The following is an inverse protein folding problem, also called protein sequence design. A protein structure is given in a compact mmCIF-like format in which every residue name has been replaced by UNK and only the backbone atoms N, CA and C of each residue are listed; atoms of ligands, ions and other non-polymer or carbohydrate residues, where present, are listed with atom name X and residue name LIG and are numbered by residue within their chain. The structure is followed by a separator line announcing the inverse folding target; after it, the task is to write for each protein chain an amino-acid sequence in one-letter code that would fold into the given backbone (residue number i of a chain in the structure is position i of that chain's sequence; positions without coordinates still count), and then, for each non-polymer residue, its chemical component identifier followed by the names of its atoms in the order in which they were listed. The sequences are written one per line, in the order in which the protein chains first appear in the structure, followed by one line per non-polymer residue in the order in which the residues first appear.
data_IF_679374980121
#
_entry.id   IF_679374980121
#
_cell.length_a   1.000
_cell.length_b   1.000
_cell.length_c   1.000
_cell.angle_alpha   90.00
_cell.angle_beta   90.00
_cell.angle_gamma   90.00
#
_symmetry.space_group_name_H-M   'P 1'
#
loop_
_entity.id
_entity.type
_entity.pdbx_description
1 polymer ?
#
# COMPACT_ATOMS: atom_id res chain seq x y z
N UNK A 1 -38.00 15.19 3.35
CA UNK A 1 -36.40 16.06 3.12
C UNK A 1 -35.39 15.55 2.64
N UNK A 2 -35.03 16.27 1.31
CA UNK A 2 -33.60 15.63 0.67
C UNK A 2 -32.35 15.59 1.49
N UNK A 3 -31.92 15.15 1.91
CA UNK A 3 -30.55 14.55 2.30
C UNK A 3 -29.33 14.71 1.65
N UNK A 4 -29.47 16.45 1.15
CA UNK A 4 -28.29 16.66 -0.28
C UNK A 4 -26.61 15.60 0.31
N UNK A 5 -26.45 13.92 0.25
CA UNK A 5 -25.56 14.27 -0.29
C UNK A 5 -24.15 14.60 -0.96
N UNK A 6 -23.21 15.48 -0.31
CA UNK A 6 -22.24 15.88 -0.55
C UNK A 6 -21.73 14.91 -1.02
N UNK A 7 -21.71 14.62 -2.43
CA UNK A 7 -20.83 13.52 -3.18
C UNK A 7 -19.65 13.70 -3.45
N UNK A 8 -18.69 12.81 -2.90
CA UNK A 8 -17.34 12.58 -2.42
C UNK A 8 -16.79 12.57 -4.28
N UNK A 9 -16.14 13.90 -4.82
CA UNK A 9 -16.61 14.22 -5.87
C UNK A 9 -14.49 13.94 -6.39
N UNK A 10 -13.71 13.82 -5.61
CA UNK A 10 -11.93 13.67 -5.73
C UNK A 10 -11.84 12.33 -5.84
N UNK A 11 -12.49 11.35 -5.55
CA UNK A 11 -11.77 10.20 -5.35
C UNK A 11 -11.04 9.95 -3.96
N UNK A 12 -10.81 10.96 -3.16
CA UNK A 12 -10.04 11.21 -2.25
C UNK A 12 -10.89 10.53 -1.01
N UNK A 13 -10.35 10.57 0.47
CA UNK A 13 -11.18 10.03 1.36
C UNK A 13 -11.15 11.69 2.25
N UNK A 14 -12.05 11.57 2.64
CA UNK A 14 -12.70 12.97 3.63
C UNK A 14 -11.47 12.99 4.73
N UNK A 15 -10.82 12.14 4.92
CA UNK A 15 -9.89 12.41 6.30
C UNK A 15 -8.35 11.86 6.00
N UNK A 16 -6.90 12.40 5.75
CA UNK A 16 -6.12 11.58 5.05
C UNK A 16 -5.43 11.07 6.64
N UNK A 17 -4.99 9.43 5.80
CA UNK A 17 -4.76 8.58 6.68
C UNK A 17 -2.97 9.11 7.86
N UNK A 18 -3.31 9.09 8.96
CA UNK A 18 -1.90 9.30 9.37
C UNK A 18 -0.88 8.48 9.22
N UNK A 19 0.51 8.17 10.05
CA UNK A 19 1.20 7.40 9.83
C UNK A 19 1.33 6.36 10.54
N UNK A 20 0.76 6.27 11.88
CA UNK A 20 0.59 4.71 12.33
C UNK A 20 -0.81 4.31 11.62
N UNK A 21 -1.44 4.91 11.22
CA UNK A 21 -2.98 4.44 11.05
C UNK A 21 -2.46 3.48 9.91
N UNK A 22 -1.74 4.33 8.82
CA UNK A 22 -1.34 3.67 7.78
C UNK A 22 -0.63 2.51 8.13
N UNK A 23 0.59 2.00 8.64
CA UNK A 23 0.61 0.94 9.46
C UNK A 23 -0.47 0.20 9.70
N UNK A 24 -0.68 0.59 10.96
CA UNK A 24 -1.42 -0.52 11.28
C UNK A 24 -2.45 -1.06 10.52
N UNK A 25 -3.04 -0.34 9.57
CA UNK A 25 -4.22 -0.92 8.73
C UNK A 25 -3.79 -2.53 7.80
N UNK A 26 -2.22 -1.47 7.47
CA UNK A 26 -1.93 -2.60 6.50
C UNK A 26 -1.16 -3.76 7.17
N UNK A 27 -0.73 -3.74 8.53
CA UNK A 27 -0.07 -4.52 8.86
C UNK A 27 -1.36 -5.58 9.79
N UNK A 28 -1.97 -4.60 11.11
CA UNK A 28 -3.17 -5.22 11.58
C UNK A 28 -4.27 -5.79 11.03
N UNK A 29 -5.06 -5.08 10.23
CA UNK A 29 -6.34 -5.28 9.58
C UNK A 29 -6.41 -5.78 8.00
N UNK A 30 -5.34 -5.63 7.57
CA UNK A 30 -5.00 -6.22 6.24
C UNK A 30 -3.68 -6.51 5.14
N UNK A 31 -3.30 -7.44 6.41
CA UNK A 31 -1.68 -8.23 5.96
C UNK A 31 -1.57 -8.79 4.94
N UNK A 32 -2.71 -9.57 4.37
CA UNK A 32 -2.78 -10.62 3.31
C UNK A 32 -4.30 -10.20 2.75
N UNK A 33 -4.80 -9.06 2.77
CA UNK A 33 -6.41 -8.84 2.32
C UNK A 33 -5.83 -8.01 1.11
N UNK A 34 -6.27 -8.90 -0.20
CA UNK A 34 -6.02 -8.73 -1.11
C UNK A 34 -7.84 -7.70 -2.01
N UNK A 35 -8.33 -7.33 -1.32
CA UNK A 35 -9.80 -7.17 -1.67
C UNK A 35 -10.07 -5.82 -0.88
N UNK A 36 -11.10 -4.77 -1.32
CA UNK A 36 -11.42 -3.79 -1.15
C UNK A 36 -10.52 -2.06 -2.10
N UNK A 37 -10.63 -1.28 -1.17
CA UNK A 37 -9.61 -0.38 -2.16
C UNK A 37 -8.75 0.57 -0.98
N UNK A 38 -7.15 0.92 -1.52
CA UNK A 38 -6.63 1.66 -0.34
C UNK A 38 -6.54 2.96 -0.85
N UNK A 39 -6.03 4.12 -0.50
CA UNK A 39 -5.78 5.13 -0.19
C UNK A 39 -4.20 5.55 -0.77
N UNK A 40 -3.86 6.98 -1.36
CA UNK A 40 -2.85 7.34 -1.70
C UNK A 40 -2.00 7.26 -0.35
N UNK A 41 -2.71 8.37 0.80
CA UNK A 41 -2.14 8.87 2.33
C UNK A 41 -1.77 6.86 2.30
N UNK A 42 -2.37 5.70 2.82
CA UNK A 42 -2.14 4.52 3.10
C UNK A 42 -0.99 4.07 2.40
N UNK A 43 -0.62 4.05 1.04
CA UNK A 43 0.54 3.44 0.56
C UNK A 43 1.71 4.26 0.90
N UNK A 44 1.95 5.67 0.72
CA UNK A 44 3.14 6.53 0.98
C UNK A 44 3.19 6.34 2.58
N UNK A 45 2.55 6.57 3.23
CA UNK A 45 3.07 6.50 4.74
C UNK A 45 3.55 5.09 5.05
N UNK A 46 3.08 4.05 4.30
CA UNK A 46 3.24 2.26 4.82
C UNK A 46 4.76 2.41 4.21
N UNK A 47 5.09 2.66 2.91
CA UNK A 47 6.38 2.66 2.33
C UNK A 47 7.37 3.75 2.80
N UNK A 48 7.21 4.70 3.22
CA UNK A 48 7.84 5.18 4.06
C UNK A 48 8.18 4.68 5.29
N UNK A 49 7.30 3.95 6.29
CA UNK A 49 7.32 2.71 7.37
C UNK A 49 8.53 1.75 6.59
N UNK A 50 8.29 1.24 5.95
CA UNK A 50 9.22 -0.39 4.87
C UNK A 50 10.68 1.03 4.75
N UNK A 51 10.69 2.16 4.07
CA UNK A 51 12.00 2.47 4.19
C UNK A 51 12.31 2.73 5.59
N UNK A 52 12.06 3.34 6.45
CA UNK A 52 12.60 3.68 7.92
C UNK A 52 12.64 2.48 8.43
N UNK A 53 12.13 1.16 8.85
CA UNK A 53 12.68 -0.21 8.94
C UNK A 53 13.52 -0.40 8.60
N UNK A 54 14.02 -0.61 7.41
CA UNK A 54 14.94 -0.91 6.25
C UNK A 54 16.36 -0.41 7.06
N UNK A 55 16.55 0.63 7.37
CA UNK A 55 17.63 1.28 7.88
C UNK A 55 18.43 0.49 9.25
N UNK A 56 17.76 0.61 9.96
CA UNK A 56 18.71 -0.42 11.14
C UNK A 56 18.74 -1.45 11.00
N UNK A 57 17.60 -2.74 9.91
CA UNK A 57 17.62 -3.93 9.52
C UNK A 57 19.21 -3.80 8.77
N UNK A 58 19.37 -3.16 7.97
CA UNK A 58 20.77 -3.51 7.22
C UNK A 58 21.83 -3.17 7.88
N UNK A 59 21.51 -2.34 8.39
CA UNK A 59 22.86 -1.66 10.05
C UNK A 59 23.31 -3.01 10.41
N UNK A 60 22.23 -3.90 10.77
CA UNK A 60 22.41 -5.26 11.84
C UNK A 60 23.29 -6.28 11.01
N UNK A 61 22.52 -6.62 9.85
CA UNK A 61 22.97 -7.23 8.36
C UNK A 61 24.20 -6.90 8.15
N UNK A 62 24.71 -5.83 8.40
CA UNK A 62 26.01 -5.27 7.45
C UNK A 62 26.69 -5.77 8.77
N UNK A 63 27.24 -5.85 9.95
CA UNK A 63 27.50 -5.86 11.36
C UNK A 63 27.76 -7.98 11.46
N UNK A 64 26.89 -8.01 11.07
CA UNK A 64 27.13 -9.65 11.33
C UNK A 64 27.44 -10.22 10.03
N UNK A 65 27.08 -9.91 8.57
CA UNK A 65 28.28 -9.52 7.33
C UNK A 65 27.93 -11.43 6.96
N UNK A 66 27.02 -11.82 7.11
CA UNK A 66 26.22 -13.11 6.45
C UNK A 66 25.41 -12.44 5.53
N UNK A 67 25.03 -12.89 3.94
CA UNK A 67 24.23 -12.93 3.33
C UNK A 67 23.24 -14.16 3.35
N UNK A 68 22.12 -14.13 2.74
CA UNK A 68 20.87 -14.94 3.01
C UNK A 68 20.48 -15.02 1.43
N UNK A 69 19.67 -13.92 1.06
CA UNK A 69 19.20 -13.63 0.09
C UNK A 69 20.38 -12.57 -0.22
N UNK A 70 20.27 -12.42 -2.08
CA UNK A 70 21.41 -11.43 -2.53
C UNK A 70 21.18 -9.84 -2.17
N UNK A 71 22.53 -9.23 -1.16
CA UNK A 71 22.09 -8.04 -0.79
C UNK A 71 21.38 -8.12 0.44
N UNK A 72 20.89 -8.84 0.93
CA UNK A 72 20.35 -9.01 2.57
C UNK A 72 20.78 -9.99 3.63
N UNK A 73 21.30 -9.85 4.41
CA UNK A 73 21.45 -10.43 5.76
C UNK A 73 20.01 -11.39 6.43
N UNK A 74 20.04 -11.97 7.05
CA UNK A 74 19.09 -12.71 7.87
C UNK A 74 17.96 -11.80 8.33
N UNK A 75 18.22 -11.00 9.03
CA UNK A 75 16.81 -10.01 9.69
C UNK A 75 16.34 -9.36 8.14
N UNK A 76 16.98 -8.80 7.04
CA UNK A 76 16.45 -7.99 5.96
C UNK A 76 15.81 -9.37 5.52
N UNK A 77 16.40 -10.49 5.01
CA UNK A 77 15.88 -11.74 4.74
C UNK A 77 14.12 -12.13 5.44
N UNK A 78 14.51 -12.09 6.22
CA UNK A 78 12.62 -12.28 7.45
C UNK A 78 12.39 -11.04 7.11
N UNK A 79 12.31 -9.54 7.45
CA UNK A 79 12.11 -8.45 6.42
C UNK A 79 11.32 -8.74 5.56
N UNK A 80 11.91 -9.06 4.48
CA UNK A 80 11.24 -8.83 3.10
C UNK A 80 10.07 -9.42 2.98
N UNK A 81 10.16 -11.18 3.47
CA UNK A 81 9.21 -12.13 3.32
C UNK A 81 8.17 -11.69 4.16
N UNK A 82 8.62 -11.09 5.72
CA UNK A 82 7.24 -10.49 6.35
C UNK A 82 6.14 -9.59 5.98
N UNK A 83 6.85 -8.62 4.82
CA UNK A 83 6.37 -7.48 4.71
C UNK A 83 5.82 -7.63 2.89
N UNK A 84 6.01 -8.99 2.79
CA UNK A 84 5.45 -8.98 1.32
C UNK A 84 4.42 -9.07 0.73
N UNK A 85 3.29 -9.70 2.01
CA UNK A 85 1.78 -9.94 1.56
C UNK A 85 1.20 -8.38 2.19
N UNK A 86 1.21 -7.80 3.11
CA UNK A 86 1.13 -6.67 3.21
C UNK A 86 1.49 -5.54 1.92
N UNK A 87 2.93 -5.73 1.63
CA UNK A 87 2.72 -4.48 0.39
C UNK A 87 1.81 -4.88 -1.10
N UNK A 88 2.27 -6.36 -1.34
CA UNK A 88 1.28 -6.72 -2.48
C UNK A 88 0.00 -6.47 -1.97
N UNK A 89 -0.69 -6.34 -1.29
CA UNK A 89 -2.37 -6.16 -0.51
C UNK A 89 -2.78 -4.83 -0.85
N UNK A 90 -1.28 -4.23 -0.61
CA UNK A 90 -2.11 -2.70 -0.21
C UNK A 90 -1.68 -2.47 -1.96
N UNK A 91 -1.00 -2.50 -2.63
CA UNK A 91 -0.84 -2.08 -3.95
C UNK A 91 -2.15 -2.53 -4.62
N UNK A 92 -2.38 -4.17 -4.91
CA UNK A 92 -3.70 -4.54 -5.52
C UNK A 92 -4.69 -3.10 -4.59
N UNK A 93 -4.94 -3.23 -3.85
CA UNK A 93 -6.11 -2.44 -3.21
C UNK A 93 -6.07 -1.12 -3.53
N UNK A 94 -4.82 -0.58 -3.77
CA UNK A 94 -4.43 0.97 -4.55
C UNK A 94 -5.10 1.06 -5.78
N UNK A 95 -4.59 -0.17 -6.66
CA UNK A 95 -5.02 -0.52 -8.15
C UNK A 95 -5.96 -0.82 -7.95
N UNK A 96 -7.12 -0.93 -7.53
CA UNK A 96 -8.59 -1.51 -7.20
C UNK A 96 -9.05 0.22 -7.17
N UNK A 97 -8.85 1.36 -6.19
CA UNK A 97 -9.40 2.45 -6.06
C UNK A 97 -8.98 3.04 -7.21
N UNK A 98 -8.04 2.58 -8.00
CA UNK A 98 -8.19 4.03 -9.72
C UNK A 98 -8.92 2.68 -10.80
N UNK A 99 -9.73 1.60 -10.42
CA UNK A 99 -10.25 0.69 -11.12
C UNK A 99 -10.07 -0.04 -12.05
N UNK A 100 -8.42 -0.15 -11.47
CA UNK A 100 -8.00 -1.58 -11.89
C UNK A 100 -8.03 -2.86 -11.44
N UNK A 101 -7.92 -3.64 -12.28
CA UNK A 101 -7.90 -5.53 -11.37
C UNK A 101 -6.65 -5.37 -10.87
N UNK A 102 -5.86 -5.54 -9.91
CA UNK A 102 -4.89 -6.55 -8.87
C UNK A 102 -4.23 -7.37 -10.35
N UNK A 103 -4.03 -7.60 -11.26
CA UNK A 103 -3.49 -8.35 -11.94
C UNK A 103 -2.30 -6.84 -12.43
N UNK A 104 -2.72 -6.04 -13.19
CA UNK A 104 -1.89 -4.65 -13.53
C UNK A 104 -0.93 -4.52 -12.35
N UNK A 105 -0.42 -5.03 -10.91
CA UNK A 105 0.63 -5.45 -10.12
C UNK A 105 1.93 -5.72 -11.17
N UNK A 106 1.64 -7.09 -11.76
CA UNK A 106 2.28 -7.39 -12.76
C UNK A 106 3.09 -6.82 -14.20
N UNK A 107 2.72 -5.71 -14.20
CA UNK A 107 3.06 -4.90 -15.01
C UNK A 107 4.71 -4.40 -14.69
N UNK A 108 4.61 -4.93 -13.40
CA UNK A 108 6.27 -4.04 -12.84
C UNK A 108 7.20 -5.09 -13.53
N UNK A 109 7.14 -6.32 -13.89
CA UNK A 109 7.76 -7.47 -14.38
C UNK A 109 8.32 -7.24 -16.03
N UNK A 110 7.90 -5.70 -16.64
CA UNK A 110 8.34 -5.53 -17.75
C UNK A 110 9.37 -4.09 -17.72
N UNK A 111 10.66 -4.82 -18.60
CA UNK A 111 11.31 -4.27 -17.72
C UNK A 111 11.69 -2.62 -18.31
N UNK A 112 12.46 -2.05 -17.93
CA UNK A 112 11.84 -0.47 -17.72
C UNK A 112 11.00 0.49 -17.57
N UNK A 113 9.82 0.16 -18.37
CA UNK A 113 8.72 0.66 -18.62
C UNK A 113 7.52 0.41 -17.37
N UNK A 114 7.47 -1.09 -17.15
CA UNK A 114 6.45 -1.87 -16.11
C UNK A 114 6.64 -0.94 -14.61
N UNK A 115 7.43 -0.82 -14.08
CA UNK A 115 7.56 0.24 -12.54
C UNK A 115 7.29 1.11 -12.86
N UNK A 116 7.46 2.13 -13.86
CA UNK A 116 7.44 3.33 -14.06
C UNK A 116 5.60 3.25 -14.39
N UNK A 117 4.65 2.79 -15.04
CA UNK A 117 3.64 2.67 -15.35
C UNK A 117 2.82 2.51 -14.23
N UNK A 118 3.48 1.17 -12.94
CA UNK A 118 3.05 1.01 -11.75
C UNK A 118 2.77 2.21 -11.16
N UNK A 119 3.94 2.90 -10.77
CA UNK A 119 4.17 3.81 -9.84
C UNK A 119 3.08 5.30 -10.74
N UNK A 120 2.63 5.81 -11.45
CA UNK A 120 1.98 6.22 -12.35
C UNK A 120 0.17 6.17 -11.64
N UNK A 121 0.15 4.30 -11.73
CA UNK A 121 -1.26 3.91 -11.07
C UNK A 121 -1.71 4.57 -9.81
N UNK A 122 -0.11 4.05 -9.22
CA UNK A 122 -0.27 4.64 -7.59
C UNK A 122 -0.59 5.94 -7.16
N UNK A 123 0.32 7.23 -8.18
CA UNK A 123 0.22 8.61 -7.86
C UNK A 123 -1.46 8.97 -8.52
N UNK A 124 -1.75 8.25 -9.34
CA UNK A 124 -3.58 8.90 -9.65
C UNK A 124 -4.60 8.68 -8.65
N UNK A 125 -5.42 9.78 -8.75
CA UNK A 125 -6.68 10.25 -8.17
C UNK A 125 -7.16 8.53 -8.41
N UNK A 126 -7.71 8.09 -7.47
CA UNK A 126 -9.07 7.21 -7.13
C UNK A 126 -10.18 7.23 -7.97
N UNK A 127 -11.26 6.41 -8.31
CA UNK A 127 -11.98 6.87 -8.43
C UNK A 127 -12.91 7.43 -7.93
N UNK A 128 -13.54 8.66 -7.95
CA UNK A 128 -14.49 9.53 -6.64
C UNK A 128 -15.85 8.75 -6.13
N UNK A 129 -16.52 7.78 -6.56
CA UNK A 129 -17.71 6.59 -6.60
C UNK A 129 -16.95 5.88 -6.42
N UNK A 130 -17.85 5.01 -5.04
CA UNK A 130 -18.40 3.24 -5.29
C UNK A 130 -17.92 2.74 -6.79
N UNK A 131 -16.84 1.84 -6.74
CA UNK A 131 -16.77 1.00 -7.73
C UNK A 131 -16.56 -0.46 -7.35
N UNK A 132 -16.56 -1.11 -8.38
CA UNK A 132 -16.83 -3.30 -8.03
C UNK A 132 -15.79 -3.61 -7.22
N UNK A 133 -14.67 -2.67 -6.51
CA UNK A 133 -14.04 -2.99 -5.37
C UNK A 133 -14.72 -2.74 -4.07
N UNK A 134 -15.65 -1.55 -3.79
CA UNK A 134 -15.91 -1.13 -2.79
C UNK A 134 -16.08 0.38 -2.51
N UNK A 135 -16.45 0.96 -1.56
CA UNK A 135 -16.77 2.43 -1.08
C UNK A 135 -15.23 2.91 -1.76
N UNK A 136 -15.24 4.31 -1.47
CA UNK A 136 -14.23 5.26 -1.58
C UNK A 136 -13.78 5.00 -0.52
N UNK A 137 -12.22 4.61 0.22
CA UNK A 137 -11.36 4.28 1.43
C UNK A 137 -11.77 5.43 2.04
N UNK A 138 -12.10 5.12 3.13
CA UNK A 138 -12.08 6.27 4.38
C UNK A 138 -10.88 6.25 5.11
N UNK A 139 -10.02 7.06 5.88
CA UNK A 139 -8.80 6.90 6.76
C UNK A 139 -9.24 6.41 8.01
N UNK A 140 -10.75 5.96 8.59
CA UNK A 140 -10.84 5.93 9.66
C UNK A 140 -11.22 4.27 9.79
N UNK A 141 -10.29 3.90 10.82
CA UNK A 141 -10.20 2.34 10.80
C UNK A 141 -11.48 2.01 11.72
N UNK A 142 -11.97 0.66 11.41
CA UNK A 142 -12.71 0.25 11.81
C UNK A 142 -12.73 -0.52 12.99
N UNK A 143 -13.91 0.06 14.35
CA UNK A 143 -13.44 0.12 15.60
C UNK A 143 -12.46 0.74 16.50
N UNK A 144 -12.43 2.37 15.84
CA UNK A 144 -12.37 3.36 16.37
C UNK A 144 -13.43 4.25 17.64
#
# INVERSE_FOLDING_TARGET
MVVLDTPQMTGRPEQMMGFMDAVKNAIMNNYANFSGRASRSEIWWFSLFNFLISIPVAIIDLIIGIEVVPGYGPFGSILIFALLLPNMGLVVRRLHDTGRSGWWYFIALVPCVGFIILIVFLIMDGEPHPNQYGDVPTNILPNE
#
